data_IF_130003477277
#
_entry.id   IF_130003477277
#
_cell.length_a   1.000
_cell.length_b   1.000
_cell.length_c   1.000
_cell.angle_alpha   90.00
_cell.angle_beta   90.00
_cell.angle_gamma   90.00
#
_symmetry.space_group_name_H-M   'P 1'
#
loop_
_entity.id
_entity.type
_entity.pdbx_description
1 polymer ?
#
# COMPACT_ATOMS: atom_id res chain seq x y z
N UNK A 1 10.21 -12.56 -15.04
CA UNK A 1 9.29 -11.87 -14.83
C UNK A 1 10.34 -10.55 -14.77
N UNK A 2 10.11 -9.33 -15.82
CA UNK A 2 10.32 -8.34 -16.00
C UNK A 2 10.52 -7.35 -14.68
N UNK A 3 11.41 -7.15 -13.68
CA UNK A 3 11.13 -6.13 -12.49
C UNK A 3 10.86 -4.79 -13.13
N UNK A 4 9.55 -4.09 -12.95
CA UNK A 4 9.44 -3.09 -12.99
C UNK A 4 9.37 -1.87 -11.55
N UNK A 5 10.61 -1.88 -11.66
CA UNK A 5 10.78 -1.23 -10.75
C UNK A 5 10.67 0.44 -11.36
N UNK A 6 9.71 0.91 -10.67
CA UNK A 6 9.31 2.20 -11.21
C UNK A 6 9.31 2.96 -9.96
N UNK A 7 9.96 4.86 -10.22
CA UNK A 7 9.84 5.70 -9.16
C UNK A 7 8.97 6.57 -8.86
N UNK A 8 8.12 6.42 -8.89
CA UNK A 8 6.41 7.33 -8.92
C UNK A 8 6.88 8.11 -7.54
N UNK A 9 6.48 9.42 -7.75
CA UNK A 9 6.06 10.15 -6.58
C UNK A 9 4.75 9.77 -6.38
N UNK A 10 4.29 9.96 -5.04
CA UNK A 10 3.54 9.38 -4.18
C UNK A 10 2.32 10.70 -5.22
N UNK A 11 2.84 11.67 -4.74
CA UNK A 11 1.70 13.27 -4.74
C UNK A 11 1.84 14.21 -4.08
N UNK A 12 0.83 15.05 -4.39
CA UNK A 12 1.01 16.58 -3.60
C UNK A 12 0.83 15.98 -1.85
N UNK A 13 0.14 15.15 -1.59
CA UNK A 13 -0.40 14.92 -0.30
C UNK A 13 -0.56 13.78 0.01
N UNK A 14 -0.70 12.88 1.23
CA UNK A 14 -0.81 11.16 1.19
C UNK A 14 -1.72 10.75 1.02
N UNK A 15 -2.83 10.93 0.71
CA UNK A 15 -3.93 10.38 -0.08
C UNK A 15 -3.94 9.42 -0.93
N UNK A 16 -3.52 8.25 -0.69
CA UNK A 16 -3.42 6.87 -1.76
C UNK A 16 -4.56 7.47 -3.06
N UNK A 17 -5.78 8.09 -2.68
CA UNK A 17 -6.86 7.82 -3.68
C UNK A 17 -6.46 9.02 -4.69
N UNK A 18 -5.91 9.80 -4.13
CA UNK A 18 -5.47 11.01 -5.29
C UNK A 18 -3.88 11.26 -5.74
N UNK A 19 -3.58 9.81 -5.14
CA UNK A 19 -1.72 9.72 -5.39
C UNK A 19 -1.66 9.40 -6.88
N UNK A 20 -0.20 9.50 -7.84
CA UNK A 20 -0.09 9.97 -8.74
C UNK A 20 -0.05 8.07 -8.94
N UNK A 21 0.70 6.91 -7.61
CA UNK A 21 1.11 5.27 -7.52
C UNK A 21 -0.24 5.42 -7.85
N UNK A 22 -1.05 5.45 -7.18
CA UNK A 22 -2.53 5.00 -7.56
C UNK A 22 -3.12 4.94 -9.03
N UNK A 23 -2.83 6.56 -9.66
CA UNK A 23 -3.21 6.60 -11.43
C UNK A 23 -2.07 5.51 -11.90
N UNK A 24 -1.08 5.77 -11.89
CA UNK A 24 -0.24 4.43 -12.36
C UNK A 24 -0.22 3.31 -12.74
N UNK A 25 -0.53 2.66 -11.22
CA UNK A 25 -1.23 1.41 -10.89
C UNK A 25 -2.64 0.56 -11.44
N UNK A 26 -2.96 1.58 -11.85
CA UNK A 26 -4.39 1.32 -12.42
C UNK A 26 -4.81 2.02 -13.88
N UNK A 27 -3.81 2.26 -14.55
CA UNK A 27 -3.39 2.92 -15.86
C UNK A 27 -2.46 2.32 -16.59
N UNK A 28 -1.60 2.69 -16.76
CA UNK A 28 -0.04 2.01 -17.16
C UNK A 28 0.25 1.10 -16.92
N UNK A 29 0.36 0.54 -15.43
CA UNK A 29 1.00 -0.38 -15.27
C UNK A 29 0.12 -1.66 -15.03
N UNK A 30 -1.45 -1.25 -15.19
CA UNK A 30 -2.51 -2.13 -15.71
C UNK A 30 -2.20 -2.57 -16.90
N UNK A 31 -2.08 -1.91 -17.89
CA UNK A 31 -1.75 -2.34 -19.30
C UNK A 31 -0.62 -3.13 -19.59
N UNK A 32 0.07 -2.90 -18.76
CA UNK A 32 1.81 -4.13 -19.15
C UNK A 32 1.70 -5.58 -18.84
N UNK A 33 0.39 -5.23 -17.59
CA UNK A 33 -0.12 -7.14 -17.30
C UNK A 33 -0.57 -7.40 -18.75
N UNK A 34 -0.39 -8.67 -18.44
CA UNK A 34 -0.94 -10.02 -19.74
C UNK A 34 -2.07 -9.52 -19.93
N UNK A 35 -3.12 -9.70 -21.07
CA UNK A 35 -4.64 -10.06 -21.50
C UNK A 35 -5.02 -10.59 -20.89
N UNK A 36 -4.48 -11.62 -20.73
CA UNK A 36 -5.18 -12.97 -20.02
C UNK A 36 -5.17 -12.87 -18.56
N UNK A 37 -4.53 -12.41 -17.72
CA UNK A 37 -4.48 -12.26 -16.44
C UNK A 37 -5.19 -11.06 -16.29
N UNK A 38 -5.53 -10.03 -17.24
CA UNK A 38 -5.93 -8.68 -16.79
C UNK A 38 -7.50 -8.85 -17.37
N UNK A 39 -7.95 -10.07 -18.23
CA UNK A 39 -9.58 -10.37 -17.71
C UNK A 39 -9.86 -11.02 -16.82
N UNK A 40 -8.99 -11.69 -16.08
CA UNK A 40 -9.61 -12.14 -14.66
C UNK A 40 -9.18 -11.20 -13.45
N UNK A 41 -8.79 -9.88 -13.52
CA UNK A 41 -8.55 -9.14 -12.57
C UNK A 41 -9.76 -8.16 -12.29
N UNK A 42 -10.40 -8.41 -11.60
CA UNK A 42 -11.72 -7.71 -10.69
C UNK A 42 -11.68 -6.24 -10.52
N UNK A 43 -12.44 -5.49 -10.36
CA UNK A 43 -12.62 -4.15 -9.77
C UNK A 43 -13.04 -4.31 -8.30
N UNK A 44 -12.62 -3.77 -7.30
CA UNK A 44 -13.11 -4.04 -6.11
C UNK A 44 -12.62 -2.88 -5.25
N UNK A 45 -13.83 -2.61 -4.00
CA UNK A 45 -13.43 -1.62 -3.19
C UNK A 45 -12.99 -2.39 -1.98
N UNK A 46 -11.30 -1.31 -1.64
CA UNK A 46 -10.61 -1.62 -0.61
C UNK A 46 -10.84 -0.39 0.10
N UNK A 47 -10.85 -0.74 1.63
CA UNK A 47 -10.96 0.27 2.65
C UNK A 47 -9.30 0.57 2.27
N UNK A 48 -9.68 2.74 2.29
CA UNK A 48 -8.63 3.25 2.36
C UNK A 48 -8.63 4.14 3.50
N UNK A 49 -7.42 4.50 4.50
CA UNK A 49 -7.83 6.08 4.96
C UNK A 49 -7.18 7.02 3.85
N UNK A 50 -8.42 8.51 4.28
CA UNK A 50 -8.05 9.66 3.57
C UNK A 50 -6.88 10.42 4.15
N UNK A 51 -5.33 10.74 3.72
CA UNK A 51 -4.66 11.35 4.09
C UNK A 51 -4.67 12.73 3.98
N UNK A 52 -5.18 13.13 5.21
CA UNK A 52 -5.36 15.12 5.68
C UNK A 52 -4.70 14.72 7.02
N UNK A 53 -3.34 15.42 7.00
CA UNK A 53 -2.56 15.84 8.22
C UNK A 53 -2.55 15.28 9.58
N UNK A 54 -3.82 15.59 9.99
CA UNK A 54 -3.93 14.78 10.97
C UNK A 54 -4.73 13.05 11.45
N UNK A 55 -4.74 12.89 10.50
CA UNK A 55 -4.90 11.49 10.30
C UNK A 55 -6.69 11.58 9.17
N UNK A 56 -6.72 11.36 8.02
CA UNK A 56 -8.46 11.29 7.73
C UNK A 56 -8.62 9.85 7.92
N UNK A 57 -10.58 10.47 8.48
CA UNK A 57 -10.97 9.22 8.04
C UNK A 57 -10.92 8.06 7.52
N UNK A 58 -11.22 6.43 7.93
CA UNK A 58 -10.93 4.99 7.27
C UNK A 58 -12.33 5.46 6.51
N UNK A 59 -12.24 5.07 5.14
CA UNK A 59 -13.17 4.83 4.31
C UNK A 59 -13.36 3.27 3.75
N UNK A 60 -14.98 2.66 3.85
CA UNK A 60 -14.99 1.65 3.63
C UNK A 60 -16.04 0.98 3.36
N UNK A 61 -16.55 -0.18 3.32
CA UNK A 61 -17.83 -1.03 2.58
C UNK A 61 -18.22 0.20 0.91
N UNK A 62 -19.06 1.10 0.80
CA UNK A 62 -19.82 1.64 -0.14
C UNK A 62 -19.16 3.13 -0.43
N UNK A 63 -18.30 3.24 0.89
CA UNK A 63 -17.16 4.33 0.47
C UNK A 63 -15.95 4.33 0.32
N UNK A 64 -15.26 2.99 0.14
CA UNK A 64 -14.16 2.59 0.02
C UNK A 64 -13.61 3.13 -1.59
N UNK A 65 -12.53 2.61 -1.91
CA UNK A 65 -11.52 3.18 -3.08
C UNK A 65 -11.87 1.77 -4.40
N UNK A 66 -12.36 2.25 -5.41
CA UNK A 66 -13.05 1.61 -6.21
C UNK A 66 -11.46 1.27 -7.23
N UNK A 67 -10.74 -0.09 -7.45
CA UNK A 67 -9.76 0.07 -7.62
C UNK A 67 -9.30 -1.35 -8.54
N UNK A 68 -8.51 -2.04 -9.29
CA UNK A 68 -8.03 -3.22 -9.97
C UNK A 68 -6.71 -3.38 -9.51
N UNK A 69 -5.83 -2.45 -9.20
CA UNK A 69 -4.64 -2.92 -8.62
C UNK A 69 -4.24 -1.52 -7.33
N UNK A 70 -3.80 -2.12 -6.60
CA UNK A 70 -3.35 -1.23 -5.24
C UNK A 70 -2.62 -1.75 -4.56
N UNK A 71 -1.90 -0.97 -3.86
CA UNK A 71 -0.63 -1.42 -3.14
C UNK A 71 -1.76 -1.50 -1.49
N UNK A 72 -0.08 -2.50 -0.88
CA UNK A 72 -1.07 -3.05 0.31
C UNK A 72 -1.16 -1.75 1.35
N UNK A 73 -1.90 -2.17 2.50
CA UNK A 73 -1.57 -1.00 3.42
C UNK A 73 -1.03 -1.60 4.97
N UNK A 74 -0.42 -1.36 5.74
CA UNK A 74 -0.11 -1.61 6.92
C UNK A 74 -0.52 -2.45 7.70
N UNK A 75 -2.03 -2.77 7.61
CA UNK A 75 -2.91 -3.60 8.40
C UNK A 75 -2.58 -4.64 7.67
N UNK A 76 -2.73 -4.86 6.26
CA UNK A 76 -2.64 -6.24 5.58
C UNK A 76 -1.34 -6.68 5.58
N UNK A 77 -0.04 -5.95 5.77
CA UNK A 77 1.60 -6.45 6.07
C UNK A 77 1.57 -6.90 7.60
N UNK A 78 0.63 -6.98 8.14
CA UNK A 78 0.62 -7.74 9.73
C UNK A 78 0.90 -6.14 10.79
N UNK A 79 0.81 -4.91 10.47
CA UNK A 79 0.84 -3.91 11.51
C UNK A 79 -0.45 -3.95 12.14
N UNK A 80 -0.69 -3.16 13.28
CA UNK A 80 -1.63 -2.84 13.47
C UNK A 80 -1.74 -1.12 14.63
N UNK A 81 -2.80 -1.03 15.16
CA UNK A 81 -2.78 0.08 16.26
C UNK A 81 -1.62 0.20 17.44
N UNK A 82 -1.49 -1.20 18.10
CA UNK A 82 -0.83 -1.84 18.82
C UNK A 82 0.69 -1.48 18.33
N UNK A 83 1.23 -1.64 16.86
CA UNK A 83 2.33 -1.20 16.97
C UNK A 83 2.78 0.42 17.22
N UNK A 84 2.62 1.63 16.15
CA UNK A 84 2.56 2.58 16.80
C UNK A 84 1.43 3.54 16.88
N UNK A 85 0.26 3.17 16.63
CA UNK A 85 -1.07 4.01 16.95
C UNK A 85 -1.90 4.21 15.68
N UNK A 86 -0.96 4.08 14.42
CA UNK A 86 -1.42 4.71 13.25
C UNK A 86 -1.88 3.81 12.45
N UNK A 87 -1.88 2.65 12.80
CA UNK A 87 -2.55 1.19 11.57
C UNK A 87 -3.93 1.30 11.65
N UNK A 88 -4.28 1.94 11.31
CA UNK A 88 -6.43 1.74 11.08
C UNK A 88 -6.77 0.10 10.46
N UNK A 89 -7.92 -0.37 10.63
CA UNK A 89 -8.09 -1.61 9.75
C UNK A 89 -8.31 -1.40 8.29
N UNK A 90 -7.50 -1.13 7.60
CA UNK A 90 -7.97 -0.24 6.32
C UNK A 90 -7.41 -1.36 5.24
N UNK A 91 -7.58 -2.77 5.62
CA UNK A 91 -7.70 -4.33 4.70
C UNK A 91 -8.35 -5.29 5.29
N UNK A 92 -8.04 -6.52 4.69
CA UNK A 92 -7.93 -7.67 5.39
C UNK A 92 -6.56 -8.34 5.44
N UNK A 93 -6.28 -8.38 6.92
CA UNK A 93 -4.76 -9.70 7.33
C UNK A 93 -4.40 -10.79 6.31
N UNK A 94 -3.67 -10.22 5.93
CA UNK A 94 -2.77 -11.07 4.88
C UNK A 94 -1.91 -12.24 6.30
N UNK A 95 -2.58 -13.47 6.29
CA UNK A 95 -1.56 -14.52 6.66
C UNK A 95 -0.42 -14.60 6.77
N UNK A 96 0.53 -14.61 5.33
CA UNK A 96 1.86 -14.67 4.92
C UNK A 96 2.56 -13.90 5.70
N UNK A 97 2.05 -12.14 5.72
CA UNK A 97 3.57 -11.38 6.75
C UNK A 97 3.38 -11.93 8.11
N UNK A 98 2.51 -12.30 9.07
CA UNK A 98 2.35 -12.37 10.25
C UNK A 98 1.84 -11.10 11.08
N UNK A 99 2.62 -11.36 11.99
CA UNK A 99 2.44 -10.10 13.21
C UNK A 99 3.19 -9.51 13.39
N UNK A 100 3.23 -8.20 13.59
CA UNK A 100 4.11 -7.24 14.10
C UNK A 100 5.40 -7.63 13.75
N UNK A 101 6.58 -6.80 14.55
CA UNK A 101 7.85 -7.56 14.10
C UNK A 101 8.27 -9.03 13.88
N UNK A 102 7.83 -10.16 14.27
CA UNK A 102 8.09 -11.36 14.09
C UNK A 102 7.55 -11.39 12.35
N UNK A 103 7.03 -10.62 11.68
CA UNK A 103 7.05 -10.80 10.41
C UNK A 103 7.77 -9.87 9.56
N UNK A 104 8.71 -9.17 9.97
CA UNK A 104 9.66 -7.86 9.18
C UNK A 104 10.72 -9.07 8.18
N UNK A 105 10.54 -10.36 8.34
CA UNK A 105 11.66 -10.87 7.11
C UNK A 105 10.27 -11.72 5.67
N UNK A 106 9.33 -11.38 6.18
CA UNK A 106 8.08 -11.83 5.13
C UNK A 106 8.06 -10.69 4.56
N UNK A 107 8.07 -9.09 4.46
CA UNK A 107 8.00 -8.34 4.53
C UNK A 107 9.22 -7.47 3.36
N UNK A 108 10.11 -8.13 3.63
CA UNK A 108 11.36 -7.58 2.74
C UNK A 108 11.17 -7.81 1.26
N UNK A 109 11.21 -6.85 0.88
CA UNK A 109 10.78 -6.96 -1.26
C UNK A 109 12.71 -6.69 -1.52
N UNK A 110 12.63 -7.05 -2.34
CA UNK A 110 14.11 -7.16 -3.57
C UNK A 110 13.78 -6.69 -4.80
N UNK A 111 15.03 -5.84 -5.11
CA UNK A 111 14.97 -5.36 -6.71
C UNK A 111 16.04 -6.30 -7.10
N UNK A 112 16.48 -7.03 -7.76
CA UNK A 112 17.36 -7.82 -8.59
C UNK A 112 17.81 -8.77 -6.68
N UNK A 113 18.94 -8.64 -6.33
CA UNK A 113 19.68 -9.01 -5.18
C UNK A 113 19.15 -7.92 -4.00
N UNK A 114 19.41 -7.23 -3.85
CA UNK A 114 19.51 -6.20 -2.75
C UNK A 114 17.86 -6.14 -2.09
N UNK A 115 17.82 -5.41 -1.52
CA UNK A 115 16.58 -5.20 -0.58
C UNK A 115 16.30 -3.98 -0.90
N UNK A 116 15.17 -3.80 -0.99
CA UNK A 116 14.39 -2.38 -1.58
C UNK A 116 12.95 -2.11 -0.71
N UNK A 117 13.29 -0.69 -0.26
CA UNK A 117 12.69 -0.04 0.35
C UNK A 117 10.76 0.34 -0.44
N UNK A 118 9.33 -0.24 -0.12
CA UNK A 118 8.57 -0.15 -0.95
C UNK A 118 6.94 0.86 -0.53
N UNK A 119 5.93 1.39 -0.52
CA UNK A 119 5.33 1.89 -0.38
C UNK A 119 4.23 0.99 0.01
N UNK A 120 3.78 1.61 1.44
CA UNK A 120 2.22 1.20 1.55
C UNK A 120 1.08 2.35 1.30
N UNK A 121 -0.01 2.04 0.77
CA UNK A 121 -1.41 2.88 0.92
C UNK A 121 -1.63 3.46 2.44
N UNK A 122 -1.20 3.13 3.42
CA UNK A 122 -1.75 3.65 4.73
C UNK A 122 -0.85 5.52 4.86
N UNK A 123 -1.37 6.30 4.82
CA UNK A 123 -0.94 7.66 5.14
C UNK A 123 -0.14 7.69 6.78
N UNK A 124 0.98 8.23 7.08
CA UNK A 124 1.08 8.85 8.33
C UNK A 124 0.46 9.98 8.78
N UNK A 125 0.19 9.61 9.89
CA UNK A 125 -1.31 10.48 10.56
C UNK A 125 -0.34 11.92 10.99
N UNK A 126 0.89 11.67 11.18
CA UNK A 126 1.60 12.98 11.87
C UNK A 126 1.97 13.88 11.20
N UNK A 127 1.81 13.93 9.40
CA UNK A 127 2.38 15.37 8.86
C UNK A 127 1.22 15.01 7.34
N UNK A 128 1.14 15.65 6.79
CA UNK A 128 0.61 15.91 5.55
C UNK A 128 0.85 14.59 4.43
N UNK A 129 2.20 14.98 4.20
CA UNK A 129 2.84 14.51 2.54
C UNK A 129 3.60 13.17 2.79
N UNK A 130 3.68 12.65 4.08
CA UNK A 130 4.15 11.36 5.03
C UNK A 130 3.24 10.07 4.48
N UNK A 131 3.91 9.15 3.95
CA UNK A 131 3.28 7.92 3.49
C UNK A 131 4.29 6.88 4.32
N UNK A 132 4.05 5.77 4.66
CA UNK A 132 4.10 4.98 5.58
C UNK A 132 4.95 3.77 4.25
N UNK A 133 6.30 3.16 4.44
CA UNK A 133 7.13 2.31 3.86
C UNK A 133 7.44 0.96 4.56
N UNK A 134 7.78 0.06 4.13
CA UNK A 134 8.34 -0.88 4.24
C UNK A 134 10.01 -0.89 4.14
N UNK A 135 10.64 -0.63 4.50
CA UNK A 135 12.28 -0.41 5.09
C UNK A 135 12.85 -2.41 4.54
N UNK A 136 14.01 -1.58 4.46
CA UNK A 136 15.02 -3.08 3.82
C UNK A 136 15.14 -4.00 4.76
N UNK A 137 14.90 -3.73 5.80
CA UNK A 137 14.60 -5.31 6.64
C UNK A 137 13.62 -5.52 7.28
N UNK A 138 12.25 -5.17 6.89
CA UNK A 138 10.68 -5.46 6.45
C UNK A 138 9.90 -4.86 7.70
N UNK A 139 10.52 -3.85 8.91
CA UNK A 139 10.45 -3.01 9.48
C UNK A 139 9.34 -1.91 8.64
N UNK A 140 8.77 -1.13 9.57
CA UNK A 140 7.94 0.02 9.03
C UNK A 140 8.46 1.21 8.95
N UNK A 141 8.96 2.57 8.24
CA UNK A 141 9.47 4.02 8.46
C UNK A 141 8.34 5.00 7.68
#
# INVERSE_FOLDING_TARGET
>A
MKDIYTTSTFGNNNSYKDSSIHTYLNGTFYNLIDSNIRAAIKQVKIPYQNGTGSGGSLATGSNGLSTKVFLLSGYEVGWTTSDNGYFPKDGVRLAYFGNSSSGNSKRIAYNGSSAAIWWLRSPYTGDYYGVWRVYTDGSYY
#
